data_IF_725402898004
#
_entry.id   IF_725402898004
#
_cell.length_a   1.000
_cell.length_b   1.000
_cell.length_c   1.000
_cell.angle_alpha   90.00
_cell.angle_beta   90.00
_cell.angle_gamma   90.00
#
_symmetry.space_group_name_H-M   'P 1'
#
loop_
_entity.id
_entity.type
_entity.pdbx_description
1 polymer ?
#
# COMPACT_ATOMS: atom_id res chain seq x y z
N UNK A 1 20.88 -11.16 1.50
CA UNK A 1 19.66 -11.22 0.47
C UNK A 1 19.73 -9.96 0.31
N UNK A 2 19.10 -9.53 -1.54
CA UNK A 2 18.72 -8.73 -2.25
C UNK A 2 17.36 -8.44 -2.81
N UNK A 3 16.61 -7.38 -2.03
CA UNK A 3 15.00 -7.34 -2.29
C UNK A 3 14.82 -5.85 -3.39
N UNK A 4 14.33 -5.79 -4.92
CA UNK A 4 13.96 -4.71 -5.10
C UNK A 4 12.77 -4.54 -5.75
N UNK A 5 12.55 -3.68 -5.08
CA UNK A 5 10.67 -2.84 -5.10
C UNK A 5 11.03 -2.34 -6.45
N UNK A 6 10.21 -2.88 -7.42
CA UNK A 6 10.25 -1.63 -8.80
C UNK A 6 9.12 -0.61 -8.76
N UNK A 7 9.46 0.47 -8.86
CA UNK A 7 8.34 1.83 -8.65
C UNK A 7 7.35 1.71 -10.31
N UNK A 8 7.96 0.71 -11.15
CA UNK A 8 6.85 0.77 -12.33
C UNK A 8 5.83 0.02 -12.60
N UNK A 9 5.05 -0.47 -11.14
CA UNK A 9 4.14 -1.63 -11.01
C UNK A 9 3.06 -0.37 -11.24
N UNK A 10 3.40 0.58 -10.94
CA UNK A 10 2.19 1.91 -10.37
C UNK A 10 1.22 2.58 -11.47
N UNK A 11 2.27 2.38 -12.51
CA UNK A 11 1.66 2.83 -14.14
C UNK A 11 0.55 1.88 -14.77
N UNK A 12 -0.50 1.88 -14.63
CA UNK A 12 -1.16 0.96 -15.35
C UNK A 12 -1.77 1.95 -16.19
N UNK A 13 -1.11 1.74 -17.70
CA UNK A 13 -1.83 2.37 -18.96
C UNK A 13 -3.12 1.62 -19.15
N UNK A 14 -3.92 2.28 -19.57
CA UNK A 14 -5.51 1.66 -20.23
C UNK A 14 -5.56 2.91 -21.02
N UNK A 15 -6.59 1.79 -21.88
CA UNK A 15 -7.27 2.95 -23.08
C UNK A 15 -7.87 4.12 -22.70
N UNK A 16 -8.51 4.33 -21.45
CA UNK A 16 -9.26 5.44 -20.71
C UNK A 16 -8.03 6.31 -20.58
N UNK A 17 -6.56 6.17 -20.05
CA UNK A 17 -5.83 7.05 -20.14
C UNK A 17 -5.59 7.91 -21.19
N UNK A 18 -4.99 7.04 -22.14
CA UNK A 18 -4.52 7.51 -23.57
C UNK A 18 -5.66 8.26 -23.61
N UNK A 19 -6.77 7.96 -23.89
CA UNK A 19 -7.91 9.00 -24.47
C UNK A 19 -8.25 9.98 -23.52
N UNK A 20 -8.05 10.35 -22.09
CA UNK A 20 -8.44 11.49 -21.40
C UNK A 20 -6.80 12.17 -22.04
N UNK A 21 -6.03 11.51 -21.86
CA UNK A 21 -4.77 12.64 -22.03
C UNK A 21 -5.04 13.15 -23.69
N UNK A 22 -5.41 12.86 -24.67
CA UNK A 22 -5.50 12.89 -26.04
C UNK A 22 -7.14 13.49 -26.35
N UNK A 23 -7.80 13.53 -25.38
CA UNK A 23 -9.23 14.27 -25.40
C UNK A 23 -9.06 15.35 -24.55
N UNK A 24 -8.08 16.12 -24.23
CA UNK A 24 -8.18 17.04 -23.18
C UNK A 24 -9.24 18.26 -23.21
N UNK A 25 -9.63 18.17 -24.15
CA UNK A 25 -11.02 18.98 -24.19
C UNK A 25 -12.53 18.14 -23.80
N UNK A 26 -12.21 17.19 -23.69
CA UNK A 26 -13.70 16.24 -22.81
C UNK A 26 -13.55 16.45 -21.38
N UNK A 27 -14.66 17.49 -21.38
CA UNK A 27 -14.47 17.83 -19.38
C UNK A 27 -14.79 16.91 -18.37
N UNK A 28 -15.85 16.12 -19.20
CA UNK A 28 -16.32 15.32 -18.20
C UNK A 28 -15.91 13.44 -18.54
N UNK A 29 -15.06 13.08 -17.48
CA UNK A 29 -14.27 12.17 -17.70
C UNK A 29 -14.92 10.44 -17.82
N UNK A 30 -16.23 10.44 -17.28
CA UNK A 30 -17.19 9.55 -17.35
C UNK A 30 -17.55 9.12 -18.61
N UNK A 31 -17.31 10.31 -19.22
CA UNK A 31 -17.85 9.84 -21.05
C UNK A 31 -17.12 8.59 -21.07
N UNK A 32 -15.74 8.35 -20.45
CA UNK A 32 -14.77 7.27 -21.33
C UNK A 32 -15.12 5.90 -20.33
N UNK A 33 -15.73 6.01 -19.34
CA UNK A 33 -16.30 4.91 -18.70
C UNK A 33 -17.47 3.94 -18.79
N UNK A 34 -18.63 5.08 -19.25
CA UNK A 34 -19.69 4.28 -18.93
C UNK A 34 -20.30 3.88 -20.33
N UNK A 35 -19.45 2.71 -20.53
CA UNK A 35 -20.39 1.52 -21.40
C UNK A 35 -21.28 0.93 -21.37
N UNK A 36 -21.58 0.98 -19.79
CA UNK A 36 -23.24 0.46 -19.68
C UNK A 36 -24.40 1.31 -20.05
N UNK A 37 -24.04 2.30 -19.88
CA UNK A 37 -25.18 3.31 -20.08
C UNK A 37 -25.32 3.50 -20.98
N UNK A 38 -24.30 3.96 -21.71
CA UNK A 38 -24.09 4.75 -23.21
C UNK A 38 -24.08 3.54 -24.24
N UNK A 39 -24.55 2.24 -24.38
CA UNK A 39 -24.12 1.53 -25.89
C UNK A 39 -23.51 2.78 -26.87
N UNK A 40 -22.89 2.01 -27.78
CA UNK A 40 -22.72 2.75 -29.01
C UNK A 40 -21.54 4.04 -28.74
N UNK A 41 -21.05 4.66 -27.17
CA UNK A 41 -20.74 5.59 -27.57
C UNK A 41 -19.33 5.91 -29.05
N UNK A 42 -18.85 6.66 -29.31
CA UNK A 42 -17.97 7.79 -29.98
C UNK A 42 -16.60 7.03 -29.52
N UNK A 43 -16.40 6.68 -28.12
CA UNK A 43 -14.99 6.26 -27.95
C UNK A 43 -14.86 4.94 -27.91
N UNK A 44 -16.10 4.27 -27.90
CA UNK A 44 -15.62 2.80 -27.82
C UNK A 44 -14.91 1.97 -29.10
N UNK A 45 -15.15 2.27 -30.16
CA UNK A 45 -14.14 2.34 -31.02
C UNK A 45 -12.74 1.97 -30.76
N UNK A 46 -12.09 3.13 -30.16
CA UNK A 46 -11.23 3.72 -29.89
C UNK A 46 -10.65 2.82 -28.44
N UNK A 47 -11.41 2.33 -28.01
CA UNK A 47 -11.02 1.94 -26.45
C UNK A 47 -10.55 0.28 -26.69
N UNK A 48 -11.51 -0.28 -27.77
CA UNK A 48 -11.31 -1.51 -28.27
C UNK A 48 -9.64 -1.63 -29.53
N UNK A 49 -9.71 -0.23 -29.87
CA UNK A 49 -8.15 -0.30 -30.98
C UNK A 49 -6.94 -0.06 -29.65
N UNK A 50 -7.08 0.77 -28.98
CA UNK A 50 -6.27 0.95 -28.28
C UNK A 50 -5.98 -0.06 -26.76
N UNK A 51 -7.13 -1.18 -26.81
CA UNK A 51 -6.37 -2.33 -25.39
C UNK A 51 -5.35 -3.30 -25.94
N UNK A 52 -5.23 -3.86 -27.18
CA UNK A 52 -4.09 -4.42 -27.68
C UNK A 52 -2.60 -3.53 -28.00
N UNK A 53 -2.71 -2.54 -28.00
CA UNK A 53 -1.31 -1.59 -27.49
C UNK A 53 -1.17 -1.59 -26.13
N UNK A 54 -2.05 -1.12 -25.42
CA UNK A 54 -1.67 -1.24 -24.09
C UNK A 54 -1.13 -2.69 -23.39
N UNK A 55 -2.28 -3.54 -23.86
CA UNK A 55 -1.23 -4.59 -23.79
C UNK A 55 -0.16 -5.46 -24.19
N UNK A 56 0.28 -4.80 -25.26
CA UNK A 56 1.32 -4.60 -26.22
C UNK A 56 2.44 -4.36 -25.08
N UNK A 57 2.25 -3.19 -24.61
CA UNK A 57 3.14 -2.23 -23.48
C UNK A 57 3.33 -2.83 -22.12
N UNK A 58 2.23 -3.41 -21.70
CA UNK A 58 2.30 -3.93 -20.29
C UNK A 58 3.32 -5.16 -20.48
N UNK A 59 3.00 -6.01 -21.65
CA UNK A 59 4.01 -7.47 -21.79
C UNK A 59 5.07 -6.85 -21.46
N UNK A 60 5.80 -5.49 -22.35
CA UNK A 60 7.12 -5.06 -22.20
C UNK A 60 7.22 -4.54 -21.29
N UNK A 61 6.72 -3.82 -20.59
CA UNK A 61 6.94 -3.39 -19.06
C UNK A 61 7.05 -4.43 -18.07
N UNK A 62 6.56 -5.72 -17.89
CA UNK A 62 6.66 -7.02 -17.85
C UNK A 62 7.71 -7.93 -17.73
N UNK A 63 8.63 -7.63 -18.87
CA UNK A 63 9.48 -8.24 -19.47
C UNK A 63 10.67 -7.14 -19.10
N UNK A 64 10.65 -5.86 -19.14
CA UNK A 64 11.76 -5.14 -18.61
C UNK A 64 11.75 -5.20 -17.04
N UNK A 65 10.61 -5.37 -16.37
CA UNK A 65 10.40 -5.20 -14.88
C UNK A 65 9.69 -6.28 -14.57
N UNK A 66 10.93 -7.66 -14.57
CA UNK A 66 10.01 -8.72 -14.36
C UNK A 66 9.37 -8.88 -12.69
N UNK A 67 8.52 -9.56 -12.40
CA UNK A 67 8.33 -9.98 -11.15
C UNK A 67 9.00 -10.53 -10.14
N UNK A 68 9.06 -10.19 -8.76
CA UNK A 68 10.05 -10.79 -8.42
C UNK A 68 9.69 -12.68 -7.91
N UNK A 69 10.42 -13.53 -9.07
CA UNK A 69 9.81 -14.82 -9.03
C UNK A 69 10.44 -16.02 -8.09
N UNK A 70 11.66 -15.04 -7.76
CA UNK A 70 12.19 -16.10 -6.40
C UNK A 70 12.79 -15.05 -5.10
N UNK A 71 13.62 -15.58 -4.13
CA UNK A 71 14.52 -14.89 -3.29
C UNK A 71 15.30 -15.96 -2.60
N UNK A 72 16.33 -15.05 -2.78
CA UNK A 72 17.93 -16.17 -2.30
C UNK A 72 17.74 -15.67 -0.75
N UNK A 73 17.53 -16.44 -0.06
CA UNK A 73 17.81 -16.40 1.18
C UNK A 73 19.66 -17.24 2.06
N UNK A 74 20.08 -16.58 2.65
CA UNK A 74 21.32 -17.37 2.99
C UNK A 74 20.97 -17.87 4.24
N UNK A 75 21.46 -18.48 5.06
CA UNK A 75 21.76 -19.01 6.30
C UNK A 75 21.75 -18.00 7.53
N UNK A 76 22.35 -17.59 6.92
CA UNK A 76 22.57 -16.16 8.21
C UNK A 76 20.95 -15.48 8.29
N UNK A 77 20.62 -15.18 7.32
CA UNK A 77 19.14 -14.53 7.09
C UNK A 77 18.14 -15.01 8.12
N UNK A 78 18.69 -16.83 8.19
CA UNK A 78 17.52 -17.43 9.27
C UNK A 78 17.87 -16.95 10.77
N UNK A 79 18.53 -16.86 10.92
CA UNK A 79 19.22 -16.41 12.67
C UNK A 79 18.35 -15.67 12.67
N UNK A 80 18.36 -14.69 12.40
CA UNK A 80 17.56 -13.12 12.71
C UNK A 80 16.50 -13.02 11.69
N UNK A 81 16.03 -13.94 11.32
CA UNK A 81 14.40 -13.92 10.81
C UNK A 81 13.50 -12.24 10.83
N UNK A 82 13.18 -12.07 11.98
CA UNK A 82 12.78 -11.16 12.85
C UNK A 82 12.85 -10.19 11.89
N UNK A 83 14.05 -9.82 11.92
CA UNK A 83 15.09 -8.30 11.40
C UNK A 83 15.17 -8.33 10.23
N UNK A 84 15.42 -9.54 9.35
CA UNK A 84 15.26 -9.53 7.89
C UNK A 84 13.93 -9.51 7.51
N UNK A 85 12.80 -9.99 8.46
CA UNK A 85 11.85 -9.23 7.67
C UNK A 85 11.17 -7.87 8.46
N UNK A 86 11.63 -7.43 8.85
CA UNK A 86 11.50 -5.96 9.74
C UNK A 86 12.44 -5.28 8.16
N UNK A 87 13.81 -5.28 7.73
CA UNK A 87 14.12 -4.19 6.44
C UNK A 87 13.34 -4.79 5.30
N UNK A 88 12.57 -5.64 5.14
CA UNK A 88 11.57 -5.76 4.26
C UNK A 88 10.55 -5.58 3.77
N UNK A 89 9.56 -5.30 5.43
CA UNK A 89 7.91 -5.27 5.43
C UNK A 89 8.28 -3.88 5.35
N UNK A 90 9.08 -3.27 5.87
CA UNK A 90 9.02 -1.62 6.31
C UNK A 90 9.07 -0.58 4.98
N UNK A 91 10.15 -0.97 3.94
CA UNK A 91 9.84 -0.06 2.75
C UNK A 91 8.89 -0.59 2.14
N UNK A 92 8.28 -1.43 2.69
CA UNK A 92 6.67 -2.34 1.67
C UNK A 92 5.88 -1.38 2.16
N UNK A 93 5.85 -1.25 3.42
CA UNK A 93 4.69 -0.51 4.46
C UNK A 93 4.59 1.12 4.57
N UNK A 94 5.75 1.42 4.40
CA UNK A 94 6.02 2.78 3.92
C UNK A 94 5.34 3.30 2.37
N UNK A 95 5.87 2.88 1.25
CA UNK A 95 5.44 3.02 0.08
C UNK A 95 3.79 2.48 0.17
N UNK A 96 2.94 1.41 0.80
CA UNK A 96 1.74 0.82 0.70
C UNK A 96 1.04 2.18 1.57
N UNK A 97 1.20 3.06 2.64
CA UNK A 97 0.87 4.13 3.28
C UNK A 97 0.93 4.94 2.46
N UNK A 98 1.97 5.82 1.56
CA UNK A 98 2.46 6.30 0.82
C UNK A 98 1.21 6.30 -0.76
N UNK A 99 1.25 5.37 -0.87
CA UNK A 99 -0.06 5.43 -2.32
C UNK A 99 -1.40 4.54 -2.03
N UNK A 100 -1.52 4.22 -1.27
CA UNK A 100 -2.74 3.41 -0.85
C UNK A 100 -3.87 4.76 -1.26
N UNK A 101 -4.93 3.82 -2.06
CA UNK A 101 -6.34 4.10 -2.57
C UNK A 101 -8.10 3.92 -1.47
N UNK A 102 -7.06 3.17 -0.73
CA UNK A 102 -8.64 2.75 0.33
C UNK A 102 -8.09 2.08 1.39
N UNK A 103 -9.27 1.85 2.09
CA UNK A 103 -8.49 1.52 3.19
C UNK A 103 -9.48 -0.09 3.78
N UNK A 104 -8.93 -0.93 4.34
CA UNK A 104 -9.67 -2.27 4.71
C UNK A 104 -10.65 -1.96 5.67
N UNK A 105 -11.43 -3.09 6.04
CA UNK A 105 -11.94 -2.99 7.15
C UNK A 105 -10.98 -3.04 8.15
N UNK A 106 -11.02 -2.12 9.84
CA UNK A 106 -10.25 -2.49 10.47
C UNK A 106 -10.96 -2.42 11.79
N UNK A 107 -11.01 -3.98 12.54
CA UNK A 107 -12.03 -3.53 13.96
C UNK A 107 -11.89 -2.94 15.30
N UNK A 108 -12.73 -2.99 15.98
CA UNK A 108 -12.79 -1.77 16.54
C UNK A 108 -12.10 -1.65 17.60
N UNK A 109 -11.22 -3.59 18.33
CA UNK A 109 -11.05 -3.55 18.70
C UNK A 109 -9.34 -3.95 19.17
N UNK A 110 -9.12 -3.46 17.58
CA UNK A 110 -7.59 -2.94 17.37
C UNK A 110 -7.43 -1.32 17.24
N UNK A 111 -8.44 -1.08 17.88
CA UNK A 111 -7.60 0.41 17.65
C UNK A 111 -8.05 1.28 19.01
N UNK A 112 -7.85 2.42 19.68
CA UNK A 112 -7.95 3.54 20.30
C UNK A 112 -9.34 3.86 20.25
N UNK A 113 -10.19 4.47 21.65
CA UNK A 113 -11.68 4.42 21.76
C UNK A 113 -12.07 5.64 20.78
N UNK A 114 -10.87 6.52 20.61
CA UNK A 114 -11.13 8.35 19.57
C UNK A 114 -11.59 7.56 18.50
N UNK A 115 -10.88 6.39 18.12
CA UNK A 115 -10.97 5.84 16.24
C UNK A 115 -12.28 4.98 16.46
N UNK A 116 -12.65 4.52 17.06
CA UNK A 116 -13.66 3.13 17.38
C UNK A 116 -14.77 3.79 16.43
N UNK A 117 -15.75 2.74 15.84
CA UNK A 117 -16.96 3.45 15.22
C UNK A 117 -18.08 3.58 16.15
N UNK A 118 -18.47 3.47 17.21
CA UNK A 118 -19.46 4.33 17.96
C UNK A 118 -18.74 5.21 18.54
N UNK A 119 -17.21 5.77 18.16
CA UNK A 119 -16.63 7.42 18.77
C UNK A 119 -17.08 8.11 17.13
N UNK A 120 -17.58 7.77 15.67
CA UNK A 120 -17.73 8.33 14.74
C UNK A 120 -19.71 8.86 15.12
N UNK A 121 -19.47 10.12 14.18
CA UNK A 121 -20.36 10.51 13.87
C UNK A 121 -21.63 9.82 13.13
N UNK A 122 -23.00 9.71 13.56
CA UNK A 122 -24.12 9.23 12.88
C UNK A 122 -24.16 8.85 11.16
N UNK A 123 -23.57 8.07 10.50
CA UNK A 123 -24.09 7.95 9.59
C UNK A 123 -25.08 8.39 8.36
N UNK A 124 -24.63 9.05 7.81
CA UNK A 124 -26.07 9.22 6.55
C UNK A 124 -27.17 7.89 6.09
N UNK A 125 -26.11 7.29 5.55
CA UNK A 125 -26.73 5.94 5.34
C UNK A 125 -25.85 4.60 5.84
N UNK A 126 -26.80 3.84 6.10
CA UNK A 126 -26.25 2.47 6.63
C UNK A 126 -25.01 1.70 5.52
N UNK A 127 -25.14 1.53 4.43
CA UNK A 127 -24.39 1.32 3.28
C UNK A 127 -22.74 2.36 3.77
N UNK A 128 -22.61 3.38 3.69
CA UNK A 128 -21.80 4.42 3.81
C UNK A 128 -20.80 4.25 5.09
N UNK A 129 -19.68 4.02 4.75
CA UNK A 129 -18.36 3.93 5.78
C UNK A 129 -18.45 5.21 6.75
N UNK A 130 -18.38 4.66 8.18
CA UNK A 130 -18.13 5.87 9.07
C UNK A 130 -16.70 6.88 8.75
N UNK A 131 -16.94 8.10 9.53
CA UNK A 131 -15.99 9.06 9.15
C UNK A 131 -14.36 8.54 9.49
N UNK A 132 -14.49 7.55 10.62
CA UNK A 132 -13.40 6.95 11.27
C UNK A 132 -12.24 6.12 10.74
N UNK A 133 -13.30 5.09 9.40
CA UNK A 133 -12.50 4.27 8.46
C UNK A 133 -11.43 4.35 8.10
N UNK A 134 -11.05 5.24 7.30
CA UNK A 134 -9.51 5.48 7.07
C UNK A 134 -8.94 6.09 7.63
N UNK A 135 -9.56 6.62 8.70
CA UNK A 135 -8.08 7.08 10.29
C UNK A 135 -7.82 5.69 11.10
N UNK A 136 -8.41 4.71 11.00
CA UNK A 136 -8.27 3.26 11.74
C UNK A 136 -7.33 2.86 11.09
N UNK A 137 -7.54 2.54 9.28
CA UNK A 137 -6.17 2.06 8.91
C UNK A 137 -5.11 3.16 8.93
N UNK A 138 -5.06 4.14 8.60
CA UNK A 138 -4.07 5.21 8.78
C UNK A 138 -3.50 4.64 10.28
N UNK A 139 -3.84 4.70 11.50
CA UNK A 139 -3.55 4.54 12.96
C UNK A 139 -2.58 2.90 12.83
N UNK A 140 -3.28 2.01 12.22
CA UNK A 140 -2.96 0.60 12.28
C UNK A 140 -1.58 0.84 11.11
N UNK A 141 -1.83 1.40 10.29
CA UNK A 141 -0.64 1.48 9.37
C UNK A 141 1.21 2.15 10.00
N UNK A 142 0.44 3.12 11.13
CA UNK A 142 1.49 4.08 11.79
C UNK A 142 2.09 3.08 12.99
N UNK A 143 1.57 2.29 13.21
CA UNK A 143 1.99 1.18 14.65
C UNK A 143 2.45 0.26 13.66
N UNK A 144 2.22 -0.69 12.96
CA UNK A 144 2.76 -1.58 12.15
C UNK A 144 4.42 -0.60 11.91
N UNK A 145 4.38 0.05 11.10
CA UNK A 145 5.74 1.46 10.48
C UNK A 145 6.50 1.19 11.68
N UNK A 146 5.99 1.84 13.24
CA UNK A 146 6.03 2.05 14.30
C UNK A 146 7.52 0.57 14.86
N UNK A 147 6.26 -0.38 15.03
CA UNK A 147 7.17 -1.67 15.52
C UNK A 147 8.35 -2.06 14.65
N UNK A 148 7.83 -1.44 13.16
CA UNK A 148 9.36 -2.24 12.07
C UNK A 148 10.44 -1.03 11.95
N UNK A 149 10.33 -0.09 12.52
CA UNK A 149 11.01 1.04 12.80
C UNK A 149 11.90 0.68 13.96
N UNK A 150 11.42 0.58 15.07
CA UNK A 150 11.81 0.04 16.27
C UNK A 150 12.91 -1.22 16.40
N UNK A 151 12.34 -2.19 15.44
CA UNK A 151 13.09 -3.75 15.15
C UNK A 151 13.79 -3.86 14.64
N UNK A 152 13.88 -2.50 13.37
CA UNK A 152 14.94 -2.72 12.36
C UNK A 152 16.56 -1.60 13.02
N UNK A 153 15.83 -1.38 14.16
CA UNK A 153 17.15 -0.20 14.39
C UNK A 153 17.56 -0.55 16.12
N UNK A 154 18.79 -0.95 15.61
CA UNK A 154 19.69 -1.43 17.09
C UNK A 154 19.93 -0.22 18.08
N UNK A 155 19.45 1.08 17.85
CA UNK A 155 19.78 2.16 18.83
C UNK A 155 18.39 2.09 19.86
N UNK A 156 17.41 1.81 19.11
CA UNK A 156 16.22 1.67 20.23
C UNK A 156 16.17 1.64 21.84
N UNK A 157 16.94 0.09 21.78
CA UNK A 157 16.98 -0.16 23.32
C UNK A 157 17.77 0.80 24.38
N UNK A 158 18.86 1.64 23.73
CA UNK A 158 19.33 2.34 24.35
C UNK A 158 18.93 3.90 24.87
N UNK A 159 17.72 4.25 23.75
CA UNK A 159 16.83 4.81 24.14
C UNK A 159 15.87 4.81 25.18
N UNK A 160 15.40 3.65 24.78
CA UNK A 160 14.30 3.65 26.32
C UNK A 160 14.49 2.75 27.61
N UNK A 161 15.67 2.17 27.38
CA UNK A 161 16.60 2.07 29.02
C UNK A 161 17.19 2.68 29.60
N UNK A 162 17.58 4.19 28.83
CA UNK A 162 18.27 5.41 29.17
C UNK A 162 19.48 4.83 30.50
N UNK A 163 20.37 4.04 30.07
CA UNK A 163 21.06 3.60 30.64
C UNK A 163 21.13 2.97 32.62
N UNK A 164 19.31 2.39 32.57
CA UNK A 164 18.87 2.31 33.62
C UNK A 164 19.40 0.88 34.29
N UNK A 165 20.29 0.23 32.94
CA UNK A 165 20.65 -1.18 32.89
C UNK A 165 22.12 -1.25 33.19
N UNK A 166 23.14 -1.56 33.74
CA UNK A 166 24.56 -1.56 33.91
C UNK A 166 24.67 -2.80 32.56
N UNK A 167 24.20 -3.53 32.41
CA UNK A 167 24.20 -5.27 32.06
C UNK A 167 22.93 -5.69 30.73
N UNK A 168 22.77 -6.16 29.44
CA UNK A 168 22.29 -7.02 29.34
C UNK A 168 21.23 -7.65 30.04
N UNK A 169 21.98 -8.52 31.03
CA UNK A 169 21.69 -9.55 32.01
C UNK A 169 20.26 -8.56 32.81
N UNK A 170 20.65 -7.43 32.83
CA UNK A 170 19.68 -7.45 34.40
C UNK A 170 18.70 -6.35 33.62
N UNK A 171 18.48 -6.46 31.95
CA UNK A 171 17.44 -5.81 31.29
C UNK A 171 16.49 -6.97 30.98
N UNK A 172 17.02 -8.37 30.92
CA UNK A 172 16.02 -9.90 30.93
C UNK A 172 15.35 -9.45 31.74
N UNK A 173 15.27 -9.26 33.23
CA UNK A 173 14.77 -9.29 34.33
C UNK A 173 13.79 -8.60 34.71
N UNK A 174 13.22 -7.95 33.44
CA UNK A 174 12.20 -6.89 33.62
C UNK A 174 11.04 -8.21 32.66
#
# INVERSE_FOLDING_TARGET
>A
MKVYISKYRHHWISPYHILEFVCFWEKDNDVFYNHEEKPGNKYDKWVNRLDPICKAIHKFLDFVHPKVDYVKIDYWDTWSMDHTIGIIALPMLKQLQEKKQGAPFVDDEDVPEELKSTSAPAKENEWDTDENHFKRWDWVMNEMIFAFEHHTNDEWEEKYHKGKFSTRSEACEW
#
